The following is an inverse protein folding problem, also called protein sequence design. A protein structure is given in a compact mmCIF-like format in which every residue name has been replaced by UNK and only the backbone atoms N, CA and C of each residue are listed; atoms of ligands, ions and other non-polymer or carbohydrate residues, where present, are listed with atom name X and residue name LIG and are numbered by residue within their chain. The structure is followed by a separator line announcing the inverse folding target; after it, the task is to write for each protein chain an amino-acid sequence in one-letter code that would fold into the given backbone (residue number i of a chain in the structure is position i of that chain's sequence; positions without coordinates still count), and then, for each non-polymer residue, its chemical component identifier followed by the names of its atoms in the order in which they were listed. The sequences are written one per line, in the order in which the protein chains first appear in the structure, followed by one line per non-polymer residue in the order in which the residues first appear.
data_IF_353681162686
#
_entry.id   IF_353681162686
#
_cell.length_a   1.000
_cell.length_b   1.000
_cell.length_c   1.000
_cell.angle_alpha   90.00
_cell.angle_beta   90.00
_cell.angle_gamma   90.00
#
_symmetry.space_group_name_H-M   'P 1'
#
loop_
_entity.id
_entity.type
_entity.pdbx_description
1 polymer ?
#
# COMPACT_ATOMS: atom_id res chain seq x y z
N UNK A 1 13.57 -9.54 19.97
CA UNK A 1 12.69 -8.76 19.40
C UNK A 1 11.44 -10.10 18.79
N UNK A 2 10.35 -10.29 19.09
CA UNK A 2 10.03 -11.79 18.73
C UNK A 2 9.06 -11.11 17.88
N UNK A 3 8.77 -11.74 16.07
CA UNK A 3 8.06 -11.35 15.05
C UNK A 3 8.26 -12.50 14.44
N UNK A 4 6.71 -12.98 14.47
CA UNK A 4 6.35 -14.35 13.26
C UNK A 4 6.51 -13.90 11.67
N UNK A 5 6.37 -12.62 11.36
CA UNK A 5 6.82 -12.08 10.42
C UNK A 5 7.40 -11.30 10.28
N UNK A 6 8.75 -10.53 9.33
CA UNK A 6 9.41 -9.77 9.20
C UNK A 6 8.69 -9.30 7.62
N UNK A 7 8.56 -8.00 7.52
CA UNK A 7 8.94 -7.32 5.99
C UNK A 7 9.71 -5.83 5.58
N UNK A 8 10.43 -6.48 5.09
CA UNK A 8 11.58 -5.67 4.60
C UNK A 8 10.96 -3.95 3.86
N UNK A 9 11.31 -3.13 3.86
CA UNK A 9 10.53 -1.95 3.54
C UNK A 9 9.46 -1.23 3.71
N UNK A 10 9.33 0.15 3.78
CA UNK A 10 7.67 0.35 3.81
C UNK A 10 6.86 1.19 2.82
N UNK A 11 7.46 0.59 1.59
CA UNK A 11 6.58 0.85 0.50
C UNK A 11 5.11 1.05 0.29
N UNK A 12 4.28 1.09 -0.38
CA UNK A 12 2.67 0.61 -0.94
C UNK A 12 2.51 -1.43 -0.62
N UNK A 13 2.94 -1.93 -1.33
CA UNK A 13 3.14 -3.39 -1.01
C UNK A 13 3.66 -3.96 0.48
N UNK A 14 4.31 -3.29 1.23
CA UNK A 14 5.38 -3.84 2.39
C UNK A 14 4.11 -3.41 2.97
N UNK A 15 3.36 -2.10 3.03
CA UNK A 15 2.74 -1.48 4.19
C UNK A 15 1.44 -2.12 4.31
N UNK A 16 0.41 -2.78 2.99
CA UNK A 16 -0.12 -3.86 3.10
C UNK A 16 -0.06 -4.59 3.54
N UNK A 17 0.91 -5.58 2.79
CA UNK A 17 1.21 -6.96 3.08
C UNK A 17 1.54 -7.01 5.07
N UNK A 18 2.21 -6.01 5.25
CA UNK A 18 2.08 -5.94 7.16
C UNK A 18 0.78 -6.20 7.60
N UNK A 19 0.28 -4.69 6.84
CA UNK A 19 -1.28 -4.87 8.16
C UNK A 19 -1.63 -6.09 7.58
N UNK A 20 -2.16 -6.58 6.62
CA UNK A 20 -2.82 -7.67 6.62
C UNK A 20 -2.25 -8.55 7.33
N UNK A 21 -0.88 -9.43 7.22
CA UNK A 21 -0.24 -10.08 8.20
C UNK A 21 -0.96 -10.24 9.58
N UNK A 22 -0.45 -8.94 9.88
CA UNK A 22 -1.19 -8.58 11.20
C UNK A 22 -2.86 -8.55 11.68
N UNK A 23 -3.34 -8.17 10.68
CA UNK A 23 -5.11 -8.49 11.02
C UNK A 23 -5.51 -9.69 11.04
N UNK A 24 -4.33 -10.81 10.46
CA UNK A 24 -4.92 -12.12 10.36
C UNK A 24 -4.09 -12.53 11.64
N UNK A 25 -3.57 -12.21 12.73
CA UNK A 25 -3.17 -12.27 13.86
C UNK A 25 -1.34 -12.72 14.13
N UNK A 26 -0.85 -12.22 12.97
CA UNK A 26 0.60 -12.73 13.38
C UNK A 26 1.25 -11.25 13.92
N UNK A 27 2.30 -11.43 14.92
CA UNK A 27 3.38 -10.78 15.15
C UNK A 27 4.14 -9.82 14.03
N UNK A 28 4.00 -8.86 13.71
CA UNK A 28 4.48 -7.81 12.60
C UNK A 28 5.65 -6.91 12.72
N UNK A 29 6.74 -7.10 12.19
CA UNK A 29 7.88 -6.40 12.19
C UNK A 29 8.44 -5.40 10.66
N UNK A 30 8.11 -4.04 10.42
CA UNK A 30 8.86 -3.64 9.36
C UNK A 30 10.14 -3.15 9.63
N UNK A 31 11.37 -3.38 8.66
CA UNK A 31 12.27 -2.69 8.45
C UNK A 31 12.18 -1.93 7.77
N UNK A 32 12.39 -0.51 7.96
CA UNK A 32 12.57 0.27 6.58
C UNK A 32 14.15 1.46 6.55
N UNK A 33 14.69 1.55 5.57
CA UNK A 33 16.19 1.98 5.43
C UNK A 33 15.71 3.25 5.66
N UNK A 34 14.90 4.02 5.42
CA UNK A 34 14.75 5.47 5.83
C UNK A 34 13.77 5.74 6.89
N UNK A 35 13.80 7.23 7.19
CA UNK A 35 13.13 7.64 8.19
C UNK A 35 11.56 7.99 8.15
N UNK A 36 11.41 7.67 7.28
CA UNK A 36 9.75 7.44 6.72
C UNK A 36 9.14 6.54 5.83
N UNK A 37 7.77 6.48 5.98
CA UNK A 37 6.79 5.58 5.17
C UNK A 37 6.53 6.00 4.09
N UNK A 38 6.74 4.69 3.26
CA UNK A 38 6.05 5.00 2.06
C UNK A 38 6.52 6.21 0.76
N UNK A 39 8.16 6.61 0.88
CA UNK A 39 8.34 7.64 0.50
C UNK A 39 8.36 7.64 -1.24
N UNK A 40 8.25 6.20 -1.98
CA UNK A 40 7.37 6.63 -3.29
C UNK A 40 6.25 6.95 -3.54
N UNK A 41 5.27 7.15 -2.40
CA UNK A 41 3.73 7.41 -2.37
C UNK A 41 4.03 9.09 -2.59
N UNK A 42 4.74 9.48 -1.51
CA UNK A 42 4.85 11.02 -1.66
C UNK A 42 5.26 11.84 -2.85
N UNK A 43 5.84 10.67 -4.17
CA UNK A 43 6.76 11.44 -4.86
C UNK A 43 5.65 11.17 -6.18
N UNK A 44 4.69 10.12 -5.87
CA UNK A 44 3.61 9.66 -7.28
C UNK A 44 2.55 10.73 -7.59
N UNK A 45 2.13 10.21 -8.66
CA UNK A 45 0.68 11.81 -9.22
C UNK A 45 1.16 12.78 -8.61
N UNK A 46 2.18 13.47 -9.20
CA UNK A 46 3.14 14.67 -8.70
C UNK A 46 2.66 15.23 -7.08
N UNK A 47 3.13 14.20 -6.07
CA UNK A 47 2.71 14.43 -4.42
C UNK A 47 1.48 14.65 -4.44
N UNK A 48 0.41 13.66 -5.13
CA UNK A 48 -1.27 13.44 -4.78
C UNK A 48 -1.12 12.22 -4.75
N UNK A 49 -0.57 11.55 -5.05
CA UNK A 49 -0.35 10.05 -5.07
C UNK A 49 -1.83 9.69 -6.04
N UNK A 50 -1.78 9.03 -7.31
CA UNK A 50 -2.34 8.59 -7.80
C UNK A 50 -2.81 7.29 -7.51
N UNK A 51 -3.79 6.69 -6.90
CA UNK A 51 -3.92 5.41 -5.85
C UNK A 51 -4.42 4.22 -7.09
N UNK A 52 -5.37 4.79 -7.91
CA UNK A 52 -5.34 3.66 -8.68
C UNK A 52 -6.78 4.58 -10.13
N UNK A 53 -7.32 3.75 -10.58
CA UNK A 53 -7.99 3.78 -11.92
C UNK A 53 -9.31 3.53 -12.12
N UNK A 54 -10.39 4.45 -13.06
CA UNK A 54 -11.57 3.68 -12.81
C UNK A 54 -12.01 2.24 -14.13
N UNK A 55 -11.00 2.11 -14.26
CA UNK A 55 -10.81 0.86 -15.77
C UNK A 55 -11.59 0.11 -15.28
N UNK A 56 -12.12 -1.02 -15.89
CA UNK A 56 -12.75 -2.49 -15.44
C UNK A 56 -11.25 -3.49 -15.37
N UNK A 57 -11.71 -4.36 -14.63
CA UNK A 57 -10.25 -5.38 -14.53
C UNK A 57 -9.64 -5.98 -15.85
N UNK A 58 -10.46 -6.16 -16.66
CA UNK A 58 -9.86 -6.81 -18.22
C UNK A 58 -8.53 -5.77 -18.74
N UNK A 59 -8.88 -4.40 -19.12
CA UNK A 59 -8.47 -2.94 -19.26
C UNK A 59 -7.11 -2.96 -18.42
N UNK A 60 -7.55 -3.13 -16.75
CA UNK A 60 -6.73 -2.55 -15.87
C UNK A 60 -5.31 -3.87 -16.20
N UNK A 61 -5.79 -4.83 -16.79
CA UNK A 61 -4.72 -5.94 -16.53
C UNK A 61 -3.84 -5.96 -18.07
N UNK A 62 -4.64 -5.19 -18.95
CA UNK A 62 -3.66 -5.22 -20.38
C UNK A 62 -2.82 -4.12 -20.07
N UNK A 63 -2.98 -2.98 -18.99
CA UNK A 63 -2.26 -2.10 -18.93
C UNK A 63 -0.89 -2.67 -18.61
N UNK A 64 -0.66 -3.53 -18.30
CA UNK A 64 0.66 -3.83 -17.71
C UNK A 64 1.26 -4.82 -18.72
N UNK A 65 0.91 -4.35 -20.23
CA UNK A 65 1.27 -5.34 -20.79
C UNK A 65 1.22 -6.86 -20.86
N UNK A 66 2.34 -7.77 -21.64
CA UNK A 66 2.41 -8.92 -21.89
C UNK A 66 2.27 -9.91 -20.49
N UNK A 67 2.68 -9.28 -19.05
CA UNK A 67 2.66 -10.28 -18.32
C UNK A 67 1.65 -9.67 -17.07
N UNK A 68 0.62 -8.65 -17.60
CA UNK A 68 -0.74 -8.30 -16.74
C UNK A 68 -1.66 -9.59 -16.49
N UNK A 69 -1.24 -10.66 -16.69
CA UNK A 69 -2.18 -12.09 -17.18
C UNK A 69 -1.84 -12.46 -15.15
N UNK A 70 -0.24 -12.20 -14.96
CA UNK A 70 -0.05 -12.49 -13.78
C UNK A 70 -0.49 -12.30 -12.46
N UNK A 71 -1.67 -10.69 -12.98
CA UNK A 71 -1.98 -10.32 -11.55
C UNK A 71 -3.12 -10.86 -11.60
N UNK A 72 -3.90 -11.31 -12.62
CA UNK A 72 -5.29 -11.89 -12.46
C UNK A 72 -5.41 -12.30 -10.58
N UNK A 73 -4.54 -13.51 -10.26
CA UNK A 73 -5.43 -13.94 -9.18
C UNK A 73 -5.40 -13.05 -7.79
N UNK A 74 -4.42 -12.22 -7.95
CA UNK A 74 -4.51 -10.62 -6.94
C UNK A 74 -5.50 -9.84 -7.05
N UNK A 75 -5.44 -9.92 -7.94
CA UNK A 75 -7.09 -8.47 -8.18
C UNK A 75 -8.17 -9.00 -8.45
N UNK A 76 -8.23 -10.60 -8.72
CA UNK A 76 -9.51 -11.40 -8.33
C UNK A 76 -9.93 -11.07 -6.32
N UNK A 77 -8.79 -10.60 -5.91
CA UNK A 77 -8.68 -10.96 -4.48
C UNK A 77 -9.14 -9.97 -3.78
N UNK A 78 -8.53 -8.73 -4.60
CA UNK A 78 -8.59 -7.19 -4.10
C UNK A 78 -8.07 -6.41 -5.32
N UNK A 79 -9.77 -5.63 -5.41
CA UNK A 79 -8.68 -4.67 -6.79
C UNK A 79 -9.53 -3.38 -6.09
N UNK A 80 -10.10 -2.61 -6.88
CA UNK A 80 -9.96 -1.15 -7.12
C UNK A 80 -11.31 -0.79 -5.66
N UNK A 81 -12.54 -1.88 -6.13
CA UNK A 81 -13.28 -1.65 -4.82
C UNK A 81 -13.33 -2.08 -3.57
N UNK A 82 -12.04 -3.10 -3.33
CA UNK A 82 -11.88 -2.93 -2.01
C UNK A 82 -10.76 -2.25 -1.67
N UNK A 83 -9.50 -1.85 -2.36
CA UNK A 83 -9.01 -0.18 -2.30
C UNK A 83 -9.59 0.69 -1.96
N UNK A 84 -10.85 0.96 -2.51
CA UNK A 84 -11.18 2.06 -2.16
C UNK A 84 -12.20 2.15 -1.23
N UNK A 85 -12.63 1.02 -0.95
CA UNK A 85 -13.56 0.71 0.67
C UNK A 85 -12.40 0.61 1.46
N UNK A 86 -10.69 0.34 1.90
CA UNK A 86 -10.10 0.18 2.30
C UNK A 86 -9.27 1.62 2.73
N UNK A 87 -9.78 2.58 1.94
CA UNK A 87 -9.38 3.99 2.04
C UNK A 87 -9.86 5.04 2.92
N UNK A 88 -11.37 4.05 2.37
CA UNK A 88 -12.57 5.14 2.98
C UNK A 88 -12.53 4.38 4.31
N UNK A 89 -12.12 3.55 4.79
CA UNK A 89 -12.39 2.87 6.27
C UNK A 89 -11.27 3.47 7.21
N UNK A 90 -10.49 4.04 6.92
CA UNK A 90 -9.28 4.81 7.69
C UNK A 90 -9.51 6.21 7.26
N UNK A 91 -10.60 6.64 6.34
CA UNK A 91 -10.99 8.59 6.78
C UNK A 91 -10.52 8.88 5.79
N UNK A 92 -9.91 8.52 4.51
CA UNK A 92 -9.89 9.03 3.14
C UNK A 92 -10.79 8.80 1.81
N UNK A 93 -11.67 10.03 1.46
CA UNK A 93 -12.16 9.84 0.46
C UNK A 93 -11.11 10.41 -1.10
N UNK A 94 -11.60 9.76 -1.86
CA UNK A 94 -10.91 9.67 -3.27
C UNK A 94 -12.01 10.60 -4.31
N UNK A 95 -11.52 10.74 -5.13
CA UNK A 95 -11.96 11.37 -6.71
C UNK A 95 -11.47 10.73 -8.05
N UNK A 96 -12.35 10.89 -9.18
CA UNK A 96 -11.98 10.53 -10.23
C UNK A 96 -11.85 11.45 -10.87
N UNK A 97 -10.83 11.77 -11.83
CA UNK A 97 -10.22 12.60 -12.66
C UNK A 97 -9.68 12.53 -13.89
N UNK A 98 -9.27 13.20 -14.86
CA UNK A 98 -9.58 12.96 -16.50
C UNK A 98 -8.03 11.42 -16.68
N UNK A 99 -8.76 10.94 -17.64
CA UNK A 99 -8.34 9.42 -18.05
C UNK A 99 -8.63 8.47 -16.80
N UNK A 100 -9.51 8.99 -15.66
CA UNK A 100 -10.00 7.86 -15.11
C UNK A 100 -9.02 7.38 -14.13
N UNK A 101 -8.26 8.76 -13.95
CA UNK A 101 -7.06 8.57 -12.73
C UNK A 101 -7.83 8.57 -11.30
N UNK A 102 -7.54 8.01 -10.03
CA UNK A 102 -8.63 8.45 -8.74
C UNK A 102 -7.22 8.74 -7.99
N UNK A 103 -7.61 9.99 -6.78
CA UNK A 103 -6.61 10.54 -6.37
C UNK A 103 -7.37 10.54 -5.26
N UNK A 104 -6.94 10.80 -4.46
CA UNK A 104 -7.46 11.69 -2.11
C UNK A 104 -8.04 12.96 -2.74
N UNK A 105 -9.27 13.31 -2.33
CA UNK A 105 -9.95 14.39 -2.32
C UNK A 105 -9.07 16.04 -2.14
N UNK A 106 -8.09 15.46 -0.96
CA UNK A 106 -7.21 16.81 -0.14
C UNK A 106 -6.00 16.81 -1.92
N UNK A 107 -6.21 16.12 -2.57
CA UNK A 107 -5.11 15.99 -3.42
C UNK A 107 -3.75 16.09 -2.65
N UNK A 108 -3.47 15.36 -1.49
CA UNK A 108 -2.50 15.42 -0.56
C UNK A 108 -1.78 13.95 -0.93
N UNK A 109 -0.66 13.16 -1.15
CA UNK A 109 -0.10 11.97 -0.79
C UNK A 109 0.46 11.78 0.95
N UNK A 110 0.45 12.58 1.71
CA UNK A 110 0.51 12.11 2.67
C UNK A 110 -0.41 11.81 3.50
N UNK A 111 -1.86 11.96 3.24
CA UNK A 111 -3.22 11.78 3.55
C UNK A 111 -3.30 9.97 3.40
N UNK A 112 -2.64 9.74 2.20
CA UNK A 112 -2.63 8.19 2.06
C UNK A 112 -2.03 7.46 2.68
N UNK A 113 -0.68 8.24 3.22
CA UNK A 113 0.38 7.83 3.79
C UNK A 113 -0.37 7.22 5.46
N UNK A 114 -1.04 8.42 5.94
CA UNK A 114 -1.70 8.27 7.14
C UNK A 114 -2.94 7.31 7.22
N UNK A 115 -3.57 7.08 5.95
CA UNK A 115 -4.09 5.41 6.57
C UNK A 115 -3.40 4.34 6.63
N UNK A 116 -2.22 4.30 6.24
CA UNK A 116 -1.18 3.40 5.99
C UNK A 116 -1.01 3.31 7.42
N UNK A 117 -0.43 4.41 7.65
CA UNK A 117 -0.31 4.58 9.44
C UNK A 117 -1.19 3.96 10.15
N UNK A 118 -2.56 4.74 10.60
CA UNK A 118 -3.54 4.23 11.16
C UNK A 118 -3.70 2.70 11.02
N UNK A 119 -3.75 2.02 9.74
CA UNK A 119 -3.83 0.40 9.80
C UNK A 119 -2.49 -0.43 10.10
N UNK A 120 -1.37 0.11 10.16
CA UNK A 120 -0.62 -0.43 11.20
C UNK A 120 -0.66 -0.43 12.73
N UNK A 121 -1.24 1.09 13.16
CA UNK A 121 -1.44 1.27 14.29
C UNK A 121 -2.74 -0.01 15.08
N UNK A 122 -3.29 0.26 14.35
CA UNK A 122 -4.74 -0.41 14.68
C UNK A 122 -4.67 -1.98 14.95
N UNK A 123 -3.78 -2.80 14.58
CA UNK A 123 -3.29 -4.07 14.33
C UNK A 123 -2.05 -3.85 15.01
N UNK A 124 -1.14 -3.12 15.37
CA UNK A 124 -0.32 -3.30 16.36
C UNK A 124 1.29 -3.61 15.94
N UNK A 125 1.18 -3.24 14.13
CA UNK A 125 2.51 -3.23 13.68
C UNK A 125 3.68 -2.28 13.95
N UNK A 126 4.72 -3.11 14.04
CA UNK A 126 5.98 -2.33 14.67
C UNK A 126 6.25 -2.19 13.78
N UNK A 127 7.28 -0.73 13.31
CA UNK A 127 8.20 -0.19 12.34
C UNK A 127 9.61 0.36 12.74
N UNK A 128 10.47 0.33 12.75
CA UNK A 128 11.62 0.16 12.54
C UNK A 128 12.48 0.79 11.57
N UNK A 129 12.43 2.39 11.77
CA UNK A 129 13.13 2.73 10.67
C UNK A 129 14.68 2.90 10.77
N UNK A 130 15.62 3.74 9.91
CA UNK A 130 16.84 3.46 9.66
C UNK A 130 17.33 2.41 9.71
N UNK A 131 16.69 0.88 9.19
CA UNK A 131 17.22 -0.32 9.23
C UNK A 131 17.32 -1.05 7.94
N UNK A 132 18.34 -0.43 7.87
CA UNK A 132 18.47 -1.09 6.61
C UNK A 132 18.97 -2.52 6.51
N UNK A 133 18.37 -3.47 5.88
CA UNK A 133 18.45 -5.01 5.81
C UNK A 133 19.61 -5.44 4.66
N UNK A 134 21.08 -5.64 4.90
CA UNK A 134 21.81 -6.16 3.86
C UNK A 134 21.91 -7.38 3.55
N UNK A 135 21.51 -8.34 4.56
CA UNK A 135 21.63 -10.05 4.35
C UNK A 135 20.62 -10.44 4.86
N UNK A 136 20.12 -12.12 4.52
CA UNK A 136 19.25 -12.75 5.33
C UNK A 136 20.42 -14.30 5.55
N UNK A 137 20.33 -14.50 6.87
CA UNK A 137 21.24 -15.40 7.00
C UNK A 137 19.89 -16.74 7.39
N UNK A 138 20.44 -17.87 6.63
CA UNK A 138 19.54 -19.01 7.42
C UNK A 138 20.51 -20.32 7.57
#
# INVERSE_FOLDING_TARGET
MDADIIVVGAGASGLMAAGRAAECGARVLILEKTDALGQKLLVSGKTRCNVTNIAELPQFIDMYGTNGRFLYGAFHRFFRPELLAFFKRYGLNTKAERGGRIFPVSDDARDVIEVFRKYLDAHKVRVVFDAQVTAIHC
#
